data_IF_814742911227
#
_entry.id   IF_814742911227
#
_cell.length_a   1.000
_cell.length_b   1.000
_cell.length_c   1.000
_cell.angle_alpha   90.00
_cell.angle_beta   90.00
_cell.angle_gamma   90.00
#
_symmetry.space_group_name_H-M   'P 1'
#
loop_
_entity.id
_entity.type
_entity.pdbx_description
1 polymer ?
#
# COMPACT_ATOMS: atom_id res chain seq x y z
N UNK A 1 -28.02 -10.11 21.30
CA UNK A 1 -28.63 -9.72 20.25
C UNK A 1 -27.75 -10.06 19.09
N UNK A 2 -28.09 -10.99 18.40
CA UNK A 2 -27.08 -11.65 17.12
C UNK A 2 -27.45 -10.18 16.47
N UNK A 3 -26.12 -9.27 16.46
CA UNK A 3 -26.12 -8.89 15.19
C UNK A 3 -26.06 -9.52 14.10
N UNK A 4 -26.46 -9.47 12.63
CA UNK A 4 -26.28 -10.15 11.48
C UNK A 4 -24.47 -10.56 10.88
N UNK A 5 -24.58 -11.53 11.06
CA UNK A 5 -23.00 -11.78 10.75
C UNK A 5 -23.16 -11.10 9.22
N UNK A 6 -21.85 -10.46 9.37
CA UNK A 6 -21.37 -10.11 7.67
C UNK A 6 -20.59 -11.18 6.97
N UNK A 7 -21.45 -11.89 5.82
CA UNK A 7 -20.87 -12.71 5.39
C UNK A 7 -20.26 -12.36 2.96
N UNK A 8 -19.40 -13.16 2.99
CA UNK A 8 -19.11 -12.89 1.29
C UNK A 8 -19.89 -13.99 0.75
N UNK A 9 -19.82 -13.64 -0.19
CA UNK A 9 -20.08 -14.94 -1.38
C UNK A 9 -19.45 -14.93 -1.99
N UNK A 10 -19.01 -16.09 -2.84
CA UNK A 10 -17.95 -16.36 -3.77
C UNK A 10 -18.15 -15.56 -4.93
N UNK A 11 -18.85 -15.22 -5.53
CA UNK A 11 -18.87 -13.80 -6.53
C UNK A 11 -18.04 -12.65 -5.99
N UNK A 12 -18.55 -12.22 -4.54
CA UNK A 12 -17.87 -10.60 -4.13
C UNK A 12 -16.24 -11.15 -3.61
N UNK A 13 -15.93 -12.80 -3.58
CA UNK A 13 -14.62 -12.63 -3.38
C UNK A 13 -13.99 -12.51 -4.29
N UNK A 14 -14.55 -12.90 -5.92
CA UNK A 14 -13.93 -13.20 -6.83
C UNK A 14 -13.87 -12.09 -7.57
N UNK A 15 -14.87 -11.00 -7.48
CA UNK A 15 -14.99 -9.55 -7.21
C UNK A 15 -13.78 -9.01 -6.71
N UNK A 16 -13.65 -8.99 -5.51
CA UNK A 16 -12.41 -8.72 -4.93
C UNK A 16 -10.77 -8.99 -4.98
N UNK A 17 -11.01 -10.18 -5.61
CA UNK A 17 -9.64 -10.83 -6.29
C UNK A 17 -9.04 -10.15 -7.20
N UNK A 18 -7.88 -9.37 -7.37
CA UNK A 18 -7.48 -9.03 -8.77
C UNK A 18 -5.91 -9.60 -9.13
N UNK A 19 -5.57 -10.50 -9.59
CA UNK A 19 -4.69 -11.42 -10.45
C UNK A 19 -4.00 -10.37 -10.81
N UNK A 20 -2.49 -10.97 -10.65
CA UNK A 20 -1.59 -10.34 -11.92
C UNK A 20 -1.98 -10.45 -13.30
N UNK A 21 -2.66 -11.45 -13.97
CA UNK A 21 -3.41 -11.30 -15.63
C UNK A 21 -4.38 -9.91 -15.66
N UNK A 22 -4.95 -9.79 -14.08
CA UNK A 22 -6.13 -8.56 -14.87
C UNK A 22 -5.16 -7.62 -14.00
N UNK A 23 -4.03 -7.15 -14.41
CA UNK A 23 -3.24 -5.75 -14.47
C UNK A 23 -3.35 -5.73 -15.71
N UNK A 24 -4.02 -4.24 -15.84
CA UNK A 24 -4.32 -3.62 -17.43
C UNK A 24 -3.26 -2.01 -16.87
N UNK A 25 -2.39 -1.70 -18.01
CA UNK A 25 -1.60 -0.78 -17.67
C UNK A 25 -2.35 0.26 -18.10
N UNK A 26 -2.63 1.78 -18.18
CA UNK A 26 -2.59 2.78 -18.86
C UNK A 26 -1.22 3.39 -18.67
N UNK A 27 -0.40 3.55 -20.46
CA UNK A 27 0.60 3.65 -20.61
C UNK A 27 0.46 5.34 -21.31
N UNK A 28 -0.38 5.96 -20.89
CA UNK A 28 -0.85 7.80 -21.22
C UNK A 28 -1.86 8.04 -19.62
N UNK A 29 -1.16 7.35 -18.56
CA UNK A 29 -1.75 8.04 -17.34
C UNK A 29 -1.38 9.18 -16.75
N UNK A 30 -0.72 10.20 -17.60
CA UNK A 30 -0.16 11.08 -17.21
C UNK A 30 0.47 11.73 -18.44
N UNK A 31 0.87 13.41 -18.17
CA UNK A 31 1.55 14.06 -19.28
C UNK A 31 3.24 13.67 -19.41
N UNK A 32 3.48 13.15 -18.76
CA UNK A 32 5.56 12.84 -18.62
C UNK A 32 5.46 11.54 -19.64
N UNK A 33 4.34 10.35 -19.57
CA UNK A 33 4.45 9.41 -20.44
C UNK A 33 4.04 9.46 -21.78
N UNK A 34 4.00 10.91 -22.40
CA UNK A 34 4.29 11.27 -23.37
C UNK A 34 5.69 11.98 -24.12
N UNK A 35 6.42 12.60 -22.95
CA UNK A 35 7.67 12.88 -23.10
C UNK A 35 8.69 11.67 -22.86
N UNK A 36 10.05 11.57 -24.14
CA UNK A 36 11.40 11.18 -24.22
C UNK A 36 11.88 10.77 -22.39
N UNK A 37 11.70 8.97 -22.52
CA UNK A 37 12.61 8.50 -21.43
C UNK A 37 11.41 8.46 -20.20
N UNK A 38 10.14 8.92 -20.32
CA UNK A 38 8.92 8.30 -19.79
C UNK A 38 8.12 7.34 -20.19
N UNK A 39 8.17 8.03 -21.44
CA UNK A 39 6.96 7.02 -22.56
C UNK A 39 6.98 5.40 -22.31
N UNK A 40 8.04 4.56 -21.45
CA UNK A 40 8.24 3.35 -21.40
C UNK A 40 7.03 3.61 -20.09
N UNK A 41 7.10 3.94 -19.25
CA UNK A 41 6.25 3.56 -17.80
C UNK A 41 5.09 3.10 -17.92
N UNK A 42 4.46 2.04 -17.66
CA UNK A 42 3.57 1.69 -17.41
C UNK A 42 2.78 2.02 -15.86
N UNK A 43 1.42 2.29 -15.68
CA UNK A 43 1.19 2.58 -14.53
C UNK A 43 -0.14 1.62 -14.37
N UNK A 44 -0.51 1.44 -12.83
CA UNK A 44 -1.72 0.26 -12.75
C UNK A 44 -2.35 0.98 -11.66
N UNK A 45 -3.57 0.74 -11.57
CA UNK A 45 -4.50 1.12 -10.82
C UNK A 45 -5.30 0.01 -9.94
N UNK A 46 -5.02 -0.62 -8.87
CA UNK A 46 -5.90 -1.54 -8.15
C UNK A 46 -7.05 -1.44 -7.48
N UNK A 47 -6.77 -0.75 -6.46
CA UNK A 47 -7.69 -0.43 -5.46
C UNK A 47 -7.66 1.34 -5.65
N UNK A 48 -9.26 1.89 -6.31
CA UNK A 48 -9.54 2.99 -6.69
C UNK A 48 -8.61 3.70 -7.46
N UNK A 49 -8.88 5.18 -7.95
CA UNK A 49 -8.03 6.08 -9.23
C UNK A 49 -6.73 6.07 -8.85
N UNK A 50 -6.43 6.45 -7.62
CA UNK A 50 -5.15 7.14 -7.50
C UNK A 50 -5.12 8.05 -7.36
N UNK A 51 -4.01 8.96 -8.76
CA UNK A 51 -3.89 10.01 -8.89
C UNK A 51 -3.85 10.31 -10.55
N UNK A 52 -4.99 8.92 -11.39
CA UNK A 52 -4.63 8.70 -12.57
C UNK A 52 -5.44 10.53 -13.31
N UNK A 53 -5.12 10.93 -14.44
CA UNK A 53 -5.79 12.04 -15.26
C UNK A 53 -6.45 11.40 -16.64
N UNK A 54 -6.36 10.30 -16.62
CA UNK A 54 -7.07 10.00 -17.82
C UNK A 54 -8.40 8.72 -17.49
N UNK A 55 -9.60 9.94 -18.13
CA UNK A 55 -10.72 8.82 -17.63
C UNK A 55 -10.91 7.59 -18.26
N UNK A 56 -9.89 6.51 -18.97
CA UNK A 56 -9.94 5.46 -19.35
C UNK A 56 -9.37 4.40 -19.06
N UNK A 57 -8.69 5.28 -17.61
CA UNK A 57 -8.02 4.19 -16.93
C UNK A 57 -8.55 2.80 -16.02
N UNK A 58 -8.32 2.04 -16.27
CA UNK A 58 -9.05 0.68 -15.61
C UNK A 58 -8.55 0.53 -14.23
N UNK A 59 -9.29 0.53 -13.65
CA UNK A 59 -9.16 0.63 -12.19
C UNK A 59 -10.22 -0.69 -11.60
N UNK A 60 -9.36 -1.82 -11.11
CA UNK A 60 -9.86 -3.01 -11.40
C UNK A 60 -11.08 -3.11 -9.79
N UNK A 61 -10.67 -2.55 -8.49
CA UNK A 61 -11.69 -2.07 -7.75
C UNK A 61 -11.97 -0.89 -7.37
N UNK A 62 -13.06 -0.41 -7.56
CA UNK A 62 -13.07 1.17 -6.93
C UNK A 62 -14.03 1.34 -6.14
N UNK A 63 -14.33 0.46 -5.26
CA UNK A 63 -14.68 0.82 -3.49
C UNK A 63 -13.75 1.51 -3.07
N UNK A 64 -14.07 2.17 -2.23
CA UNK A 64 -13.48 3.38 -1.21
C UNK A 64 -12.78 2.50 -0.21
N UNK A 65 -11.53 2.56 -0.09
CA UNK A 65 -10.78 2.23 1.19
C UNK A 65 -10.22 3.06 1.93
N UNK A 66 -10.23 3.81 1.88
CA UNK A 66 -9.43 5.25 2.71
C UNK A 66 -8.23 5.39 2.08
N UNK A 67 -7.47 4.65 1.13
CA UNK A 67 -6.62 4.73 0.78
C UNK A 67 -6.42 4.13 -0.67
N UNK A 68 -5.82 4.39 -1.49
CA UNK A 68 -5.42 3.47 -3.06
C UNK A 68 -4.37 2.71 -3.37
N UNK A 69 -4.14 2.06 -4.23
CA UNK A 69 -3.14 1.42 -4.30
C UNK A 69 -3.03 1.08 -5.73
N UNK A 70 -1.95 1.02 -6.19
CA UNK A 70 -1.14 1.43 -7.82
C UNK A 70 -0.26 0.35 -7.75
N UNK A 71 0.41 0.50 -9.29
CA UNK A 71 1.97 0.29 -9.62
C UNK A 71 2.72 1.34 -10.26
N UNK A 72 3.82 1.60 -10.48
CA UNK A 72 4.47 1.78 -11.84
C UNK A 72 5.66 0.84 -12.15
N UNK A 73 5.48 0.38 -13.24
CA UNK A 73 6.31 -0.85 -14.31
C UNK A 73 7.13 0.10 -14.87
N UNK A 74 8.25 -0.32 -14.95
CA UNK A 74 9.80 0.78 -15.65
C UNK A 74 10.55 -0.04 -16.04
N UNK A 75 10.86 -0.10 -17.65
CA UNK A 75 12.08 -0.82 -17.93
C UNK A 75 13.49 -0.18 -17.52
N UNK A 76 14.87 -0.81 -17.44
CA UNK A 76 15.61 0.21 -16.80
C UNK A 76 16.00 1.51 -17.58
N UNK A 77 16.41 2.69 -16.63
CA UNK A 77 16.88 3.53 -17.17
C UNK A 77 15.33 4.83 -17.36
N UNK A 78 14.25 4.03 -17.16
CA UNK A 78 12.91 4.72 -17.68
C UNK A 78 13.17 5.46 -16.43
N UNK A 79 12.68 6.47 -16.58
CA UNK A 79 12.21 7.63 -15.08
C UNK A 79 11.10 7.99 -15.19
N UNK A 80 10.29 8.34 -13.94
CA UNK A 80 9.02 8.65 -13.35
C UNK A 80 9.52 10.44 -12.83
N UNK A 81 8.73 11.31 -13.54
CA UNK A 81 8.94 12.60 -13.42
C UNK A 81 9.10 13.58 -12.43
N UNK A 82 8.95 14.84 -11.53
CA UNK A 82 9.15 15.03 -10.83
C UNK A 82 7.64 15.65 -10.79
N UNK A 83 7.29 15.60 -9.28
CA UNK A 83 5.78 15.62 -9.33
C UNK A 83 5.60 15.68 -7.61
N UNK A 84 4.27 15.92 -6.97
CA UNK A 84 4.72 16.49 -5.82
C UNK A 84 2.80 16.26 -5.31
N UNK A 85 2.59 15.38 -3.98
CA UNK A 85 1.39 14.49 -3.61
C UNK A 85 0.85 15.43 -2.55
N UNK A 86 -0.70 15.65 -2.53
CA UNK A 86 -0.88 16.29 -1.08
C UNK A 86 -1.39 15.47 -0.38
N UNK A 87 -1.30 14.23 -0.61
CA UNK A 87 -1.67 12.67 0.31
C UNK A 87 -0.29 11.77 0.37
N UNK A 88 0.15 11.38 1.54
CA UNK A 88 1.34 10.71 2.23
C UNK A 88 0.99 9.66 0.58
N UNK A 89 2.50 9.34 -0.24
CA UNK A 89 2.59 7.93 -1.14
C UNK A 89 3.34 6.78 -0.04
N UNK A 90 3.38 5.71 -0.39
CA UNK A 90 4.31 4.59 0.68
C UNK A 90 4.39 3.76 -0.86
N UNK A 91 6.26 3.62 -0.92
CA UNK A 91 6.48 2.99 -2.11
C UNK A 91 6.55 1.80 -1.62
N UNK A 92 6.25 0.32 -2.32
CA UNK A 92 6.59 -0.99 -1.80
C UNK A 92 7.50 -1.92 -2.87
N UNK A 93 8.94 -2.01 -2.93
CA UNK A 93 9.67 -2.15 -3.97
C UNK A 93 9.59 -3.93 -4.08
N UNK A 94 8.93 -4.17 -5.24
CA UNK A 94 8.57 -5.71 -5.07
C UNK A 94 9.50 -6.28 -5.76
N UNK A 95 10.19 -5.03 -6.87
CA UNK A 95 11.47 -6.00 -7.79
C UNK A 95 12.50 -4.93 -8.81
N UNK A 96 13.67 -5.06 -8.29
CA UNK A 96 14.48 -3.84 -8.93
C UNK A 96 14.98 -3.28 -8.04
N UNK A 97 15.87 -2.00 -9.02
CA UNK A 97 16.81 -0.66 -7.75
C UNK A 97 16.21 0.59 -8.04
N UNK A 98 15.52 1.14 -7.62
CA UNK A 98 15.42 2.38 -8.05
C UNK A 98 15.59 3.44 -7.31
N UNK A 99 16.35 4.74 -7.90
CA UNK A 99 16.80 5.68 -7.21
C UNK A 99 15.99 6.87 -6.97
N UNK A 100 15.44 7.15 -5.87
CA UNK A 100 14.72 7.97 -5.60
C UNK A 100 15.46 9.40 -5.49
N UNK A 101 14.98 10.76 -5.94
CA UNK A 101 14.94 12.08 -6.41
C UNK A 101 14.11 12.93 -5.53
N UNK A 102 14.61 14.04 -4.97
CA UNK A 102 13.91 15.09 -4.41
C UNK A 102 13.98 16.26 -4.43
N UNK A 103 13.31 17.58 -4.29
CA UNK A 103 13.48 18.77 -4.29
C UNK A 103 12.98 18.68 -5.98
N UNK A 104 11.98 20.51 -5.91
CA UNK A 104 11.82 21.10 -7.01
C UNK A 104 12.77 20.75 -8.26
N UNK A 105 13.96 20.83 -8.17
CA UNK A 105 14.74 20.67 -9.43
C UNK A 105 15.84 19.16 -9.55
N UNK A 106 15.46 18.57 -8.14
CA UNK A 106 15.77 17.14 -7.92
C UNK A 106 17.09 17.07 -7.23
N UNK A 107 17.32 18.22 -7.14
CA UNK A 107 19.24 18.32 -6.40
C UNK A 107 19.36 18.22 -4.95
N UNK A 108 18.17 18.12 -4.42
CA UNK A 108 18.16 18.13 -2.58
C UNK A 108 18.68 16.65 -1.79
N UNK A 109 18.53 15.83 -2.54
CA UNK A 109 19.26 14.42 -2.41
C UNK A 109 18.56 13.39 -3.61
N UNK A 110 19.36 12.22 -3.01
CA UNK A 110 18.84 11.02 -3.51
C UNK A 110 18.68 9.62 -2.54
N UNK A 111 18.03 8.72 -2.99
CA UNK A 111 18.26 7.66 -2.07
C UNK A 111 18.13 6.38 -2.73
N UNK A 112 18.27 5.20 -2.63
CA UNK A 112 18.12 4.07 -3.61
C UNK A 112 17.26 3.32 -2.64
N UNK A 113 16.40 2.70 -3.18
CA UNK A 113 15.12 1.90 -2.38
C UNK A 113 15.79 0.12 -3.24
N UNK A 114 16.06 -0.78 -3.14
CA UNK A 114 15.38 -2.42 -3.38
C UNK A 114 14.85 -3.18 -2.87
N UNK A 115 14.66 -4.06 -4.08
CA UNK A 115 13.58 -4.87 -3.45
C UNK A 115 13.36 -5.60 -1.93
N UNK A 116 12.32 -5.54 -1.63
CA UNK A 116 11.64 -5.68 0.15
C UNK A 116 11.63 -4.22 0.73
N UNK A 117 12.06 -3.23 0.66
CA UNK A 117 11.96 -1.80 0.79
C UNK A 117 10.95 -0.96 0.62
N UNK A 118 10.33 -0.62 1.79
CA UNK A 118 9.07 0.10 1.97
C UNK A 118 9.79 1.20 2.09
N UNK A 119 9.30 2.68 1.48
CA UNK A 119 9.72 3.87 1.20
C UNK A 119 8.58 4.78 2.11
N UNK A 120 8.25 5.83 2.81
CA UNK A 120 7.28 6.75 2.62
C UNK A 120 7.85 8.01 2.61
N UNK A 121 7.09 8.53 1.24
CA UNK A 121 7.62 10.05 0.94
C UNK A 121 6.57 11.07 1.75
N UNK A 122 7.21 12.23 2.75
CA UNK A 122 6.54 13.17 2.83
C UNK A 122 6.08 14.37 1.75
N UNK A 123 4.61 14.24 2.38
CA UNK A 123 3.63 15.62 1.48
C UNK A 123 4.44 16.54 1.46
N UNK A 124 4.14 17.21 0.22
CA UNK A 124 4.21 18.88 -0.12
C UNK A 124 5.84 19.00 -0.76
N UNK A 125 6.62 17.68 -0.84
CA UNK A 125 7.60 17.61 -1.92
C UNK A 125 7.47 17.16 -3.17
N UNK A 126 8.66 17.82 -4.27
CA UNK A 126 8.98 16.89 -5.40
C UNK A 126 9.95 16.04 -4.95
N UNK A 127 9.39 15.19 -6.05
CA UNK A 127 9.98 13.71 -6.10
C UNK A 127 9.71 12.88 -7.34
N UNK A 128 10.28 12.61 -7.86
CA UNK A 128 10.67 11.45 -8.93
C UNK A 128 11.92 10.21 -8.72
N UNK A 129 11.71 9.21 -9.69
CA UNK A 129 12.52 7.65 -9.41
C UNK A 129 12.39 7.68 -10.68
N UNK A 130 13.95 6.60 -10.67
CA UNK A 130 14.76 6.14 -12.09
C UNK A 130 14.49 5.02 -11.70
N UNK A 131 14.17 3.71 -12.70
CA UNK A 131 15.06 2.21 -12.69
C UNK A 131 16.11 2.14 -12.64
N UNK A 132 17.08 2.10 -12.07
CA UNK A 132 18.36 1.80 -11.80
C UNK A 132 19.01 0.49 -12.52
N UNK A 133 18.33 -0.22 -11.58
CA UNK A 133 18.72 -1.73 -12.02
C UNK A 133 18.55 -2.49 -12.88
N UNK A 134 19.12 -3.60 -13.51
CA UNK A 134 19.24 -4.02 -14.86
C UNK A 134 18.32 -4.62 -15.29
N UNK A 135 17.25 -5.11 -14.75
CA UNK A 135 15.85 -5.55 -15.59
C UNK A 135 14.62 -4.44 -15.32
N UNK A 136 13.69 -4.99 -15.78
CA UNK A 136 12.02 -3.77 -15.71
C UNK A 136 11.68 -4.09 -14.10
N UNK A 137 11.71 -2.90 -13.60
CA UNK A 137 11.04 -2.83 -12.06
C UNK A 137 9.56 -2.86 -11.89
N UNK A 138 9.55 -2.77 -10.74
CA UNK A 138 8.16 -2.83 -10.03
C UNK A 138 7.94 -2.12 -8.73
N UNK A 139 7.34 -1.03 -8.44
CA UNK A 139 7.41 -0.69 -7.46
C UNK A 139 5.19 -0.34 -7.48
N UNK A 140 5.20 -1.19 -6.43
CA UNK A 140 3.35 -0.49 -5.76
C UNK A 140 3.94 0.33 -4.99
N UNK A 141 2.20 1.51 -5.09
CA UNK A 141 1.86 2.38 -4.21
C UNK A 141 0.84 2.42 -3.02
N UNK A 142 1.13 2.77 -2.13
CA UNK A 142 -0.46 2.91 -1.49
C UNK A 142 -0.40 5.14 -1.52
N UNK A 143 -1.58 5.06 -1.48
CA UNK A 143 -1.89 6.69 -1.56
C UNK A 143 -3.06 6.74 -0.59
N UNK A 144 -2.29 7.63 0.72
CA UNK A 144 -2.99 7.95 2.19
C UNK A 144 -4.78 8.35 1.07
N UNK A 145 -5.87 8.09 1.78
CA UNK A 145 -6.99 8.82 1.14
C UNK A 145 -7.70 8.10 -0.11
N UNK A 146 -8.82 8.23 -0.31
CA UNK A 146 -9.64 7.87 -1.51
C UNK A 146 -9.40 9.22 -3.05
N UNK A 147 -10.38 10.17 -2.03
CA UNK A 147 -9.47 11.72 -2.46
C UNK A 147 -8.40 11.93 -1.93
N UNK A 148 -7.31 11.48 -3.42
CA UNK A 148 -5.99 12.08 -3.08
C UNK A 148 -5.36 13.62 -3.10
N UNK A 149 -6.53 14.49 -4.08
CA UNK A 149 -6.60 16.02 -4.35
C UNK A 149 -5.56 16.18 -5.51
N UNK A 150 -4.77 14.81 -6.25
CA UNK A 150 -4.19 15.15 -7.44
C UNK A 150 -2.87 15.10 -7.25
N UNK A 151 -1.92 15.77 -8.04
CA UNK A 151 -0.15 16.11 -8.01
C UNK A 151 -0.63 17.55 -8.51
N UNK A 152 0.50 17.99 -8.42
CA UNK A 152 1.63 19.30 -8.63
C UNK A 152 3.18 19.02 -9.31
N UNK A 153 2.94 18.84 -10.60
CA UNK A 153 4.31 19.03 -11.77
C UNK A 153 5.58 19.72 -11.09
N UNK A 154 6.40 18.95 -11.16
CA UNK A 154 7.59 19.84 -11.22
C UNK A 154 7.69 21.24 -12.32
N UNK A 155 8.26 21.97 -11.76
CA UNK A 155 8.26 23.15 -13.07
C UNK A 155 8.94 23.41 -14.18
N UNK A 156 9.67 22.26 -14.02
CA UNK A 156 10.37 21.85 -15.34
C UNK A 156 10.10 20.76 -16.53
N UNK A 157 9.06 19.83 -15.29
CA UNK A 157 8.10 18.99 -16.42
C UNK A 157 7.20 19.74 -17.21
N UNK A 158 6.50 20.23 -16.14
CA UNK A 158 5.53 20.91 -17.20
C UNK A 158 6.20 22.20 -18.38
N UNK A 159 7.52 23.16 -18.02
CA UNK A 159 8.00 23.25 -19.11
C UNK A 159 8.71 22.57 -20.03
N UNK A 160 8.84 21.04 -20.27
CA UNK A 160 9.15 19.99 -20.97
C UNK A 160 7.95 19.72 -21.89
N UNK A 161 6.83 19.05 -21.32
CA UNK A 161 6.00 19.02 -22.04
C UNK A 161 4.98 20.22 -23.03
N UNK A 162 4.81 21.47 -22.31
CA UNK A 162 4.83 22.45 -23.34
C UNK A 162 5.83 22.66 -24.70
N UNK A 163 7.05 21.99 -24.47
CA UNK A 163 7.84 22.29 -25.42
C UNK A 163 7.55 20.95 -26.72
N UNK A 164 6.54 20.34 -26.39
CA UNK A 164 6.14 18.94 -26.68
C UNK A 164 4.47 19.45 -27.43
N UNK A 165 4.05 20.28 -26.97
CA UNK A 165 2.44 20.27 -27.73
C UNK A 165 1.73 19.43 -26.37
N UNK A 166 2.20 19.95 -25.11
CA UNK A 166 1.10 19.05 -23.95
C UNK A 166 0.89 19.96 -22.78
N UNK A 167 -0.01 20.21 -22.85
CA UNK A 167 -0.58 21.16 -21.66
C UNK A 167 -1.72 20.45 -20.43
N UNK A 168 -1.98 21.09 -19.40
CA UNK A 168 -2.79 20.43 -18.43
C UNK A 168 -3.38 21.73 -17.79
N UNK A 169 -4.84 21.31 -18.49
CA UNK A 169 -6.00 22.66 -17.76
C UNK A 169 -6.10 22.23 -16.29
N UNK A 170 -6.50 23.55 -15.49
CA UNK A 170 -6.74 23.52 -13.96
C UNK A 170 -7.43 22.75 -13.10
N UNK A 171 -8.19 21.88 -14.46
CA UNK A 171 -9.13 20.60 -13.55
C UNK A 171 -8.26 19.31 -13.92
N UNK A 172 -7.01 19.95 -14.36
CA UNK A 172 -6.14 18.03 -14.13
C UNK A 172 -6.12 17.18 -15.72
N UNK A 173 -7.07 17.78 -16.78
CA UNK A 173 -7.25 17.24 -17.79
C UNK A 173 -5.85 17.33 -19.06
N UNK A 174 -5.34 16.30 -19.24
CA UNK A 174 -4.40 16.62 -20.25
C UNK A 174 -4.91 17.06 -21.69
N UNK A 175 -4.33 17.99 -22.40
CA UNK A 175 -4.55 18.54 -23.54
C UNK A 175 -3.19 18.36 -24.31
N UNK A 176 -3.50 17.89 -25.53
CA UNK A 176 -2.73 17.46 -26.92
C UNK A 176 -2.61 18.16 -28.12
N UNK A 177 -2.10 19.19 -28.18
CA UNK A 177 -2.32 19.83 -29.46
C UNK A 177 -1.67 19.18 -30.72
N UNK A 178 -1.35 18.26 -30.68
CA UNK A 178 -0.56 17.50 -31.82
C UNK A 178 -1.74 16.25 -32.01
N UNK A 179 -2.17 15.90 -30.97
CA UNK A 179 -3.84 15.19 -31.68
C UNK A 179 -4.61 15.95 -31.81
N UNK A 180 -5.03 17.47 -32.14
CA UNK A 180 -5.50 17.92 -32.58
C UNK A 180 -6.67 18.86 -31.35
N UNK A 181 -6.40 18.70 -30.11
CA UNK A 181 -6.86 19.26 -29.10
C UNK A 181 -6.87 21.01 -29.09
N UNK A 182 -8.08 21.60 -28.88
CA UNK A 182 -7.96 23.15 -28.79
C UNK A 182 -7.10 23.68 -27.55
N UNK A 183 -5.75 24.71 -27.55
CA UNK A 183 -5.71 24.94 -26.23
C UNK A 183 -6.46 25.92 -26.05
N UNK A 184 -7.09 25.50 -24.44
CA UNK A 184 -7.39 26.65 -23.56
C UNK A 184 -7.34 28.33 -23.60
N UNK A 185 -7.70 29.50 -23.39
CA UNK A 185 -7.07 30.44 -22.56
C UNK A 185 -5.81 30.20 -21.64
N UNK A 186 -4.90 30.81 -21.96
CA UNK A 186 -3.45 30.74 -20.86
C UNK A 186 -4.18 30.57 -19.20
N UNK A 187 -5.47 31.03 -18.84
CA UNK A 187 -5.80 31.62 -17.55
C UNK A 187 -6.02 30.07 -16.98
N UNK A 188 -6.54 29.43 -18.16
CA UNK A 188 -7.31 28.11 -17.75
C UNK A 188 -5.98 26.69 -17.52
N UNK A 189 -5.00 27.27 -17.95
CA UNK A 189 -3.49 26.15 -17.93
C UNK A 189 -3.24 26.33 -16.66
N UNK A 190 -2.57 25.00 -16.37
CA UNK A 190 -1.73 24.91 -14.97
C UNK A 190 -0.17 25.88 -15.20
N UNK A 191 -0.06 26.71 -14.28
CA UNK A 191 0.64 27.15 -14.65
C UNK A 191 1.76 27.00 -13.44
N UNK A 192 3.75 26.85 -14.09
CA UNK A 192 4.48 26.11 -12.63
C UNK A 192 4.54 27.30 -11.72
N UNK A 193 4.21 26.22 -10.38
CA UNK A 193 4.83 26.95 -9.65
C UNK A 193 5.91 27.44 -9.02
N UNK A 194 5.44 28.85 -8.44
CA UNK A 194 6.41 29.98 -8.39
C UNK A 194 7.51 30.03 -7.26
N UNK A 195 8.29 30.48 -7.62
CA UNK A 195 9.87 30.18 -7.16
C UNK A 195 9.87 31.00 -5.61
N UNK A 196 8.70 31.78 -5.01
CA UNK A 196 8.80 32.39 -3.75
C UNK A 196 7.37 30.86 -2.88
N UNK A 197 6.51 30.04 -3.66
CA UNK A 197 5.92 29.02 -3.17
C UNK A 197 7.17 27.94 -3.18
N UNK A 198 7.92 27.34 -3.75
CA UNK A 198 8.77 26.61 -3.86
C UNK A 198 10.10 26.66 -2.79
N UNK A 199 10.36 27.90 -2.70
CA UNK A 199 11.49 28.35 -1.14
C UNK A 199 10.76 28.15 0.00
N UNK A 200 9.15 28.14 0.12
CA UNK A 200 8.23 28.01 1.34
C UNK A 200 7.80 25.98 1.75
N UNK A 201 8.55 25.38 0.37
CA UNK A 201 8.21 24.01 0.59
C UNK A 201 9.10 23.17 1.79
N UNK A 202 8.63 22.49 2.50
CA UNK A 202 9.53 21.39 3.55
C UNK A 202 10.45 21.14 2.92
N UNK A 203 12.07 21.63 3.38
CA UNK A 203 13.22 20.70 3.14
C UNK A 203 13.45 19.19 3.68
N UNK A 204 13.94 18.67 2.91
CA UNK A 204 14.44 17.61 3.81
C UNK A 204 15.83 17.12 3.08
N UNK A 205 17.22 16.65 4.16
CA UNK A 205 17.82 16.04 3.98
C UNK A 205 18.04 14.54 3.62
N UNK A 206 19.14 13.67 3.12
CA UNK A 206 19.18 12.53 2.89
C UNK A 206 18.38 11.82 4.32
N UNK A 207 19.49 12.31 5.14
CA UNK A 207 19.18 11.40 6.58
C UNK A 207 17.74 11.60 7.24
N UNK A 208 17.30 12.43 6.65
CA UNK A 208 15.65 12.93 7.42
C UNK A 208 15.19 11.77 6.38
N UNK A 209 14.67 11.38 5.44
CA UNK A 209 14.34 10.68 4.00
C UNK A 209 14.66 9.47 4.67
N UNK A 210 15.79 8.99 4.88
CA UNK A 210 16.65 7.68 4.96
C UNK A 210 15.56 6.89 6.32
N UNK A 211 15.14 7.90 7.29
CA UNK A 211 14.03 7.29 8.51
C UNK A 211 12.80 6.89 8.19
N UNK A 212 12.53 7.55 6.97
CA UNK A 212 11.11 6.76 6.10
C UNK A 212 11.14 5.96 5.24
N UNK A 213 12.64 5.15 5.51
CA UNK A 213 12.60 3.94 4.61
C UNK A 213 12.83 2.70 5.63
N UNK A 214 11.94 1.75 5.45
CA UNK A 214 12.27 0.82 5.95
C UNK A 214 12.60 -0.57 5.17
N UNK A 215 14.03 -0.83 5.42
CA UNK A 215 14.98 -2.15 4.46
C UNK A 215 14.76 -3.12 5.20
N UNK A 216 15.22 -4.37 4.97
CA UNK A 216 14.55 -5.86 5.56
C UNK A 216 15.33 -5.68 6.51
N UNK A 217 16.70 -4.96 6.79
CA UNK A 217 17.20 -5.03 8.38
C UNK A 217 16.61 -4.45 9.29
N UNK A 218 15.85 -3.03 9.16
CA UNK A 218 15.17 -2.54 9.99
C UNK A 218 14.03 -3.20 10.33
N UNK A 219 13.48 -4.23 9.31
CA UNK A 219 12.14 -4.68 9.98
C UNK A 219 12.13 -5.56 11.03
N UNK A 220 11.04 -4.98 12.40
CA UNK A 220 11.11 -5.88 13.18
C UNK A 220 9.99 -7.02 13.48
N UNK A 221 10.36 -8.14 13.23
CA UNK A 221 9.63 -9.34 12.76
C UNK A 221 9.33 -9.77 14.79
N UNK A 222 7.75 -9.78 14.60
CA UNK A 222 7.20 -10.29 16.19
C UNK A 222 6.53 -11.66 15.84
N UNK A 223 7.00 -12.85 16.02
CA UNK A 223 5.95 -13.42 16.39
C UNK A 223 5.25 -13.81 17.39
N UNK A 224 4.88 -12.58 18.50
CA UNK A 224 3.65 -12.36 19.24
C UNK A 224 3.40 -11.23 19.03
N UNK A 225 3.13 -10.68 17.58
CA UNK A 225 2.45 -10.21 16.68
C UNK A 225 0.69 -10.36 17.22
N UNK A 226 0.85 -11.41 17.17
CA UNK A 226 -1.23 -11.74 17.02
C UNK A 226 -1.40 -12.67 18.24
N UNK A 227 -2.59 -12.71 18.80
CA UNK A 227 -3.04 -13.87 19.93
C UNK A 227 -2.97 -15.53 19.09
N UNK A 228 -3.52 -15.11 17.56
CA UNK A 228 -3.80 -16.44 16.95
C UNK A 228 -2.25 -17.41 16.87
N UNK A 229 -0.69 -16.54 16.57
CA UNK A 229 0.26 -17.24 16.79
C UNK A 229 0.57 -18.13 17.55
N UNK A 230 -0.51 -18.34 18.84
CA UNK A 230 0.12 -19.25 20.11
C UNK A 230 -0.86 -20.25 19.88
N UNK A 231 -1.66 -20.80 18.71
CA UNK A 231 -2.25 -21.76 18.37
C UNK A 231 -1.83 -22.38 17.13
N UNK A 232 -1.51 -23.82 17.11
CA UNK A 232 -1.06 -24.66 15.62
C UNK A 232 -1.49 -24.53 14.68
N UNK A 233 -0.86 -24.05 13.56
CA UNK A 233 -1.23 -23.19 12.06
C UNK A 233 -1.42 -21.87 12.16
N UNK A 234 -1.59 -21.39 13.27
CA UNK A 234 -1.68 -20.07 13.71
C UNK A 234 0.14 -19.06 13.68
N UNK A 235 0.66 -20.08 13.30
CA UNK A 235 2.35 -19.44 13.53
C UNK A 235 2.51 -18.57 12.45
N UNK A 236 2.26 -16.80 12.72
CA UNK A 236 2.21 -16.30 11.36
C UNK A 236 3.10 -15.05 12.19
N UNK A 237 4.60 -14.12 11.79
CA UNK A 237 5.33 -12.88 12.37
C UNK A 237 4.80 -12.05 11.26
N UNK A 238 4.38 -10.87 12.47
CA UNK A 238 4.01 -9.76 11.29
C UNK A 238 5.38 -8.62 11.57
N UNK A 239 5.47 -8.10 10.65
CA UNK A 239 6.89 -6.78 11.25
C UNK A 239 5.78 -5.55 10.61
N UNK A 240 5.62 -4.82 11.34
CA UNK A 240 4.95 -3.04 10.70
C UNK A 240 5.50 -2.37 10.50
N UNK A 241 5.63 -1.53 9.50
CA UNK A 241 5.99 -0.57 8.91
C UNK A 241 5.54 0.95 9.03
N UNK A 242 4.17 0.88 8.19
CA UNK A 242 3.24 2.32 8.45
C UNK A 242 2.48 2.29 9.80
N UNK A 243 2.33 2.76 10.43
CA UNK A 243 1.69 2.86 11.33
C UNK A 243 1.87 0.95 12.28
N UNK A 244 0.81 1.96 13.45
CA UNK A 244 1.24 -0.08 13.91
C UNK A 244 0.47 -1.12 14.00
N UNK A 245 -0.42 -0.94 12.21
CA UNK A 245 -0.82 -2.10 11.75
C UNK A 245 -2.31 -2.80 12.55
N UNK A 246 -2.00 -4.02 12.88
CA UNK A 246 -2.79 -4.79 13.80
C UNK A 246 -1.96 -5.84 14.60
N UNK A 247 -1.06 -5.45 14.95
CA UNK A 247 -0.03 -5.59 16.22
C UNK A 247 -0.70 -5.88 17.40
N UNK A 248 -0.93 -6.52 18.10
CA UNK A 248 -1.16 -7.14 19.47
C UNK A 248 -0.07 -7.02 20.17
N UNK A 249 1.73 -6.68 20.01
CA UNK A 249 2.83 -6.99 20.49
C UNK A 249 2.56 -5.68 21.09
N UNK A 250 3.05 -5.35 22.60
CA UNK A 250 3.10 -4.08 23.10
C UNK A 250 4.02 -3.22 22.78
N UNK A 251 5.04 -3.98 22.73
CA UNK A 251 6.68 -3.61 22.87
C UNK A 251 7.27 -3.27 21.17
N UNK A 252 6.18 -3.90 20.38
CA UNK A 252 6.71 -3.64 18.56
C UNK A 252 6.39 -2.10 18.16
N UNK A 253 7.65 -1.39 17.57
CA UNK A 253 7.10 -0.20 17.07
C UNK A 253 7.96 0.04 15.55
N UNK A 254 6.18 0.44 14.94
CA UNK A 254 6.61 0.59 13.15
C UNK A 254 7.68 1.59 12.82
N UNK A 255 8.41 1.21 11.76
CA UNK A 255 9.57 2.40 12.09
C UNK A 255 8.47 4.09 10.93
N UNK A 256 7.75 3.78 10.79
CA UNK A 256 7.27 5.15 10.07
C UNK A 256 5.73 5.33 11.28
N UNK A 257 5.62 6.28 11.53
CA UNK A 257 4.44 5.95 12.71
C UNK A 257 3.26 7.33 12.37
N UNK A 258 3.78 8.64 11.55
CA UNK A 258 3.19 9.33 11.61
C UNK A 258 1.52 8.81 10.62
N UNK A 259 1.00 9.60 10.78
CA UNK A 259 -0.17 9.58 9.73
C UNK A 259 -0.12 9.10 8.23
N UNK A 260 -0.77 8.13 7.83
CA UNK A 260 -1.26 7.94 6.05
C UNK A 260 -2.19 7.84 5.49
N UNK A 261 -3.79 7.78 6.84
CA UNK A 261 -4.84 7.41 6.21
C UNK A 261 -4.82 5.82 6.27
N UNK A 262 -3.77 5.19 6.57
CA UNK A 262 -3.66 3.57 6.29
C UNK A 262 -2.38 2.87 7.22
N UNK A 263 -2.33 1.69 7.22
CA UNK A 263 -1.26 1.17 7.61
C UNK A 263 -0.89 0.23 6.77
N UNK A 264 0.30 -0.33 6.85
CA UNK A 264 1.41 -1.54 6.35
C UNK A 264 1.92 -1.96 7.19
N UNK A 265 1.63 -3.32 6.60
CA UNK A 265 2.68 -4.54 7.40
C UNK A 265 3.09 -5.82 6.53
N UNK A 266 4.26 -5.55 6.73
CA UNK A 266 5.03 -7.13 6.34
C UNK A 266 4.31 -8.56 6.85
N UNK A 267 4.08 -9.65 6.33
CA UNK A 267 3.40 -11.07 7.25
C UNK A 267 4.30 -12.14 6.49
N UNK A 268 4.77 -12.70 7.22
CA UNK A 268 5.19 -13.94 6.82
C UNK A 268 5.18 -15.01 7.53
N UNK A 269 4.88 -16.37 7.12
CA UNK A 269 4.50 -18.19 7.58
C UNK A 269 5.03 -18.53 7.23
N UNK A 270 5.80 -19.69 7.72
CA UNK A 270 5.62 -21.15 7.03
C UNK A 270 5.09 -22.00 6.97
N UNK A 271 5.45 -23.53 5.74
CA UNK A 271 4.19 -23.75 5.01
C UNK A 271 3.21 -24.58 6.39
N UNK A 272 1.97 -24.41 5.77
CA UNK A 272 0.69 -24.63 6.33
C UNK A 272 0.34 -23.67 7.61
N UNK A 273 1.10 -23.01 8.14
CA UNK A 273 0.62 -21.95 9.00
C UNK A 273 0.21 -19.95 8.53
N UNK A 274 -0.21 -19.52 9.54
CA UNK A 274 -0.77 -18.60 8.66
C UNK A 274 -1.64 -17.56 9.77
N UNK A 275 -2.68 -16.78 9.61
CA UNK A 275 -3.57 -16.40 10.66
C UNK A 275 -4.80 -17.03 10.94
N UNK A 276 -4.90 -17.71 11.75
CA UNK A 276 -6.41 -18.36 12.41
C UNK A 276 -7.43 -17.15 12.00
N UNK A 277 -8.84 -17.83 12.42
CA UNK A 277 -9.93 -17.20 11.94
C UNK A 277 -9.92 -16.08 13.08
N UNK A 278 -10.26 -14.50 12.13
CA UNK A 278 -10.43 -13.24 12.99
C UNK A 278 -11.09 -12.47 11.97
N UNK A 279 -11.70 -11.10 12.71
CA UNK A 279 -11.99 -10.37 11.61
C UNK A 279 -11.75 -9.01 12.41
N UNK A 280 -11.92 -8.00 11.47
CA UNK A 280 -12.13 -6.56 11.88
C UNK A 280 -12.82 -5.15 10.53
N UNK A 281 -13.74 -4.44 11.87
CA UNK A 281 -13.92 -3.07 10.82
C UNK A 281 -13.25 -2.41 10.30
N UNK A 282 -12.01 -2.57 9.81
CA UNK A 282 -11.27 -1.57 9.00
C UNK A 282 -11.39 -2.08 7.48
N UNK A 283 -10.88 -1.50 6.56
CA UNK A 283 -10.25 -1.94 4.88
C UNK A 283 -9.56 -2.45 4.77
N UNK A 284 -8.94 -3.99 4.09
CA UNK A 284 -8.15 -4.22 4.04
C UNK A 284 -7.31 -4.92 2.79
N UNK A 285 -6.46 -5.22 2.37
CA UNK A 285 -6.07 -5.41 1.00
C UNK A 285 -4.85 -6.23 1.70
N UNK A 286 -4.92 -7.49 1.23
CA UNK A 286 -3.59 -8.69 0.94
C UNK A 286 -2.76 -8.38 -0.05
N UNK A 287 -1.94 -8.53 -0.29
CA UNK A 287 -1.10 -8.35 -1.58
C UNK A 287 0.59 -9.39 -1.23
N UNK A 288 0.25 -10.60 -1.81
CA UNK A 288 1.55 -11.60 -1.84
C UNK A 288 2.88 -11.23 -2.74
N UNK A 289 3.96 -11.46 -1.83
CA UNK A 289 5.13 -11.21 -2.33
C UNK A 289 5.69 -12.34 -3.07
N UNK A 290 5.27 -13.22 -2.08
CA UNK A 290 6.64 -14.79 -2.45
C UNK A 290 4.73 -15.57 -1.75
N UNK A 291 5.75 -17.44 -2.64
CA UNK A 291 4.41 -18.26 -1.89
C UNK A 291 3.72 -18.26 -2.89
N UNK A 292 2.38 -18.92 -2.09
CA UNK A 292 1.19 -19.36 -2.33
C UNK A 292 0.57 -19.04 -0.83
N UNK A 293 -0.70 -18.26 -0.85
CA UNK A 293 -1.65 -17.88 0.02
C UNK A 293 -2.83 -18.67 0.12
N UNK A 294 -4.00 -18.88 0.70
CA UNK A 294 -5.12 -19.67 0.41
C UNK A 294 -5.81 -18.40 1.67
N UNK A 295 -6.39 -17.57 1.12
CA UNK A 295 -7.70 -16.86 2.36
C UNK A 295 -9.19 -17.59 2.13
N UNK A 296 -9.29 -18.02 3.19
CA UNK A 296 -10.50 -17.95 3.32
C UNK A 296 -11.39 -16.89 4.13
N UNK A 297 -12.74 -16.65 3.87
CA UNK A 297 -13.39 -15.80 4.31
C UNK A 297 -14.88 -16.56 4.65
N UNK A 298 -15.59 -15.83 6.10
CA UNK A 298 -16.92 -16.69 6.91
C UNK A 298 -16.04 -17.51 7.51
N UNK A 299 -17.34 -17.80 8.81
CA UNK A 299 -17.28 -18.65 9.39
C UNK A 299 -18.12 -19.89 9.47
N UNK A 300 -18.70 -19.43 9.13
CA UNK A 300 -20.11 -20.57 7.91
C UNK A 300 -19.71 -20.14 6.86
N UNK A 301 -20.06 -21.56 6.13
CA UNK A 301 -20.37 -21.55 4.34
C UNK A 301 -19.28 -20.54 3.58
N UNK A 302 -17.86 -21.42 4.63
CA UNK A 302 -16.67 -20.59 3.85
C UNK A 302 -16.33 -20.69 2.40
N UNK A 303 -15.85 -19.48 1.80
CA UNK A 303 -15.45 -19.32 0.01
C UNK A 303 -13.81 -19.42 0.35
N UNK A 304 -12.93 -19.77 -0.11
CA UNK A 304 -11.61 -19.51 -0.44
C UNK A 304 -11.32 -19.20 -1.70
N UNK A 305 -10.17 -18.26 -1.64
CA UNK A 305 -9.53 -17.88 -3.36
C UNK A 305 -7.59 -18.73 -2.64
N UNK A 306 -7.21 -18.89 -3.31
CA UNK A 306 -5.81 -18.88 -3.72
C UNK A 306 -5.01 -18.05 -4.49
N UNK A 307 -3.83 -17.28 -3.41
CA UNK A 307 -3.34 -15.92 -4.06
C UNK A 307 -1.85 -16.22 -4.64
N UNK A 308 -1.27 -16.19 -6.02
CA UNK A 308 0.28 -16.56 -6.14
C UNK A 308 1.19 -15.04 -6.51
N UNK A 309 2.26 -15.25 -5.88
CA UNK A 309 2.83 -13.56 -6.31
C UNK A 309 2.52 -12.75 -7.00
N UNK A 310 2.34 -11.51 -6.71
CA UNK A 310 1.99 -9.99 -7.32
C UNK A 310 -0.06 -10.02 -7.09
N UNK A 311 -0.87 -11.18 -6.75
CA UNK A 311 -2.05 -11.11 -6.79
C UNK A 311 -2.07 -10.55 -5.09
N UNK A 312 -3.46 -9.79 -5.25
CA UNK A 312 -4.45 -9.09 -4.19
C UNK A 312 -5.75 -9.37 -4.35
N UNK A 313 -5.76 -9.35 -2.81
CA UNK A 313 -7.78 -9.56 -2.38
C UNK A 313 -7.75 -8.59 -1.34
N UNK A 314 -9.13 -7.84 -1.93
CA UNK A 314 -9.41 -6.61 -0.73
C UNK A 314 -10.56 -8.03 0.27
N UNK A 315 -10.57 -7.78 1.27
CA UNK A 315 -11.15 -8.25 2.02
C UNK A 315 -12.51 -7.49 3.13
N UNK A 316 -13.85 -7.64 2.71
CA UNK A 316 -14.83 -7.01 3.04
C UNK A 316 -14.92 -6.63 4.74
N UNK A 317 -15.25 -5.71 5.18
CA UNK A 317 -14.76 -5.01 6.25
C UNK A 317 -16.01 -5.67 7.40
N UNK A 318 -15.51 -6.34 8.39
CA UNK A 318 -16.40 -6.68 9.38
C UNK A 318 -16.52 -8.41 8.99
N UNK A 319 -16.17 -8.81 8.06
CA UNK A 319 -16.29 -10.62 7.50
C UNK A 319 -14.88 -11.32 8.36
N UNK A 320 -15.55 -12.85 8.60
CA UNK A 320 -14.35 -13.46 9.34
C UNK A 320 -13.52 -13.88 8.53
N UNK A 321 -12.30 -14.03 8.48
CA UNK A 321 -11.18 -14.25 7.48
C UNK A 321 -10.05 -15.26 8.24
N UNK A 322 -9.71 -16.21 7.30
CA UNK A 322 -8.43 -16.80 7.31
C UNK A 322 -7.10 -16.98 6.63
N UNK A 323 -5.92 -16.74 7.16
CA UNK A 323 -5.06 -16.65 5.78
C UNK A 323 -3.65 -17.84 6.08
N UNK A 324 -3.32 -18.20 5.14
CA UNK A 324 -2.76 -19.60 5.59
C UNK A 324 -1.96 -19.57 4.38
N UNK A 325 -0.43 -19.78 4.44
CA UNK A 325 0.71 -20.22 3.36
C UNK A 325 0.16 -21.74 3.45
N UNK A 326 -0.33 -21.80 1.96
CA UNK A 326 -0.11 -23.27 1.21
C UNK A 326 1.00 -23.78 0.51
N UNK A 327 1.83 -23.32 0.35
CA UNK A 327 3.17 -23.04 -0.56
C UNK A 327 4.11 -24.40 0.33
N UNK A 328 5.04 -24.60 -0.45
CA UNK A 328 6.12 -25.36 0.44
C UNK A 328 7.59 -24.99 0.81
N UNK A 329 7.29 -23.71 1.06
CA UNK A 329 8.40 -22.47 1.98
C UNK A 329 7.72 -21.88 2.63
N UNK A 330 8.61 -20.98 3.05
CA UNK A 330 8.32 -19.85 4.14
C UNK A 330 7.90 -18.51 3.08
N UNK A 331 6.65 -18.12 3.35
CA UNK A 331 6.21 -17.23 2.40
C UNK A 331 5.90 -16.09 2.63
N UNK A 332 5.49 -14.57 2.27
CA UNK A 332 6.02 -13.57 2.49
C UNK A 332 4.42 -12.44 2.08
N UNK A 333 3.50 -11.91 2.56
CA UNK A 333 2.84 -11.06 2.04
C UNK A 333 2.73 -9.74 2.60
N UNK A 334 2.13 -8.96 2.06
CA UNK A 334 1.67 -7.34 2.64
C UNK A 334 0.85 -7.08 3.28
N UNK A 335 -0.09 -6.71 4.31
CA UNK A 335 -1.29 -6.30 4.79
C UNK A 335 -1.44 -5.09 5.15
N UNK A 336 -2.41 -4.11 4.02
CA UNK A 336 -2.92 -3.14 4.20
C UNK A 336 -3.95 -2.75 4.50
N UNK A 337 -3.67 -1.99 5.64
CA UNK A 337 -5.43 -2.03 6.53
C UNK A 337 -5.61 -0.25 6.49
N UNK A 338 -7.09 0.25 6.34
CA UNK A 338 -7.51 1.73 6.06
C UNK A 338 -7.22 2.11 7.70
N UNK A 339 -7.14 3.44 7.74
CA UNK A 339 -6.74 4.24 9.98
C UNK A 339 -5.43 4.38 9.67
N UNK A 340 -5.29 5.28 10.15
CA UNK A 340 -4.25 5.36 11.40
C UNK A 340 -3.94 4.67 12.46
N UNK A 341 -5.36 4.41 13.03
CA UNK A 341 -5.03 3.84 14.32
C UNK A 341 -4.88 2.07 14.01
N UNK A 342 -4.50 1.95 15.38
CA UNK A 342 -3.90 0.27 15.27
C UNK A 342 -5.48 -0.56 15.58
N UNK A 343 -5.56 -1.41 14.27
CA UNK A 343 -6.51 -2.68 14.21
C UNK A 343 -6.84 -3.37 15.18
N UNK A 344 -7.90 -3.42 15.62
CA UNK A 344 -8.51 -4.35 16.33
C UNK A 344 -9.09 -5.17 16.16
N UNK A 345 -8.66 -6.52 16.13
CA UNK A 345 -9.06 -7.73 15.92
C UNK A 345 -9.86 -8.30 16.73
N UNK A 346 -10.96 -9.18 16.61
CA UNK A 346 -11.78 -9.97 17.09
C UNK A 346 -11.47 -11.14 16.99
N UNK A 347 -11.41 -12.13 17.28
CA UNK A 347 -11.12 -13.28 17.38
C UNK A 347 -11.80 -14.50 17.59
N UNK A 348 -11.92 -15.58 16.90
CA UNK A 348 -13.10 -16.77 17.18
C UNK A 348 -13.01 -17.41 18.12
N UNK A 349 -13.96 -18.22 18.87
CA UNK A 349 -13.59 -18.36 20.87
C UNK A 349 -13.01 -19.36 20.63
N UNK A 350 -12.96 -20.40 19.45
CA UNK A 350 -12.06 -21.44 19.15
C UNK A 350 -10.48 -21.03 19.83
N UNK A 351 -10.41 -20.33 18.70
CA UNK A 351 -8.80 -19.14 18.48
C UNK A 351 -8.23 -18.85 20.03
N UNK A 352 -9.29 -17.99 21.19
CA UNK A 352 -9.29 -17.45 22.10
C UNK A 352 -8.97 -18.68 22.82
N UNK A 353 -9.59 -19.49 23.41
CA UNK A 353 -9.80 -20.84 24.11
C UNK A 353 -8.22 -21.33 23.62
N UNK A 354 -8.11 -21.62 22.56
CA UNK A 354 -6.47 -22.23 22.65
C UNK A 354 -5.26 -21.55 22.91
N UNK A 355 -5.33 -19.95 22.49
CA UNK A 355 -4.22 -19.37 23.24
C UNK A 355 -4.21 -19.39 24.10
N UNK A 356 -5.52 -19.57 24.85
CA UNK A 356 -5.76 -19.52 26.39
C UNK A 356 -5.24 -20.84 27.62
N UNK A 357 -5.77 -21.56 27.16
CA UNK A 357 -5.06 -23.06 26.87
C UNK A 357 -2.93 -23.15 26.39
N UNK A 358 -2.53 -22.25 25.97
CA UNK A 358 -1.10 -22.56 25.59
C UNK A 358 -0.48 -20.96 26.49
N UNK A 359 -1.45 -20.50 27.16
CA UNK A 359 -1.13 -19.39 28.15
C UNK A 359 -1.02 -17.91 28.15
N UNK A 360 -1.77 -17.74 26.94
CA UNK A 360 -1.39 -16.08 26.15
C UNK A 360 -2.99 -15.96 25.80
N UNK A 361 -3.24 -14.28 26.40
CA UNK A 361 -4.48 -13.60 26.08
C UNK A 361 -4.23 -12.69 26.07
N UNK A 362 -5.67 -11.96 25.54
CA UNK A 362 -5.61 -10.57 25.17
C UNK A 362 -5.89 -9.56 26.54
N UNK A 363 -5.05 -8.25 26.72
CA UNK A 363 -5.48 -7.53 27.95
C UNK A 363 -6.33 -6.09 27.85
N UNK A 364 -6.51 -5.84 28.19
CA UNK A 364 -7.58 -4.66 27.99
C UNK A 364 -7.29 -3.24 27.72
N UNK A 365 -6.41 -3.42 27.26
CA UNK A 365 -5.68 -2.80 26.09
C UNK A 365 -5.34 -3.40 24.70
N UNK A 366 -5.93 -4.60 24.46
CA UNK A 366 -5.55 -5.48 23.51
C UNK A 366 -4.52 -6.07 23.16
N UNK A 367 -3.65 -5.73 24.02
CA UNK A 367 -2.13 -6.34 23.80
C UNK A 367 -2.24 -8.02 24.39
N UNK A 368 -1.21 -8.51 23.62
CA UNK A 368 -0.86 -9.89 24.40
C UNK A 368 -0.36 -9.93 25.68
N UNK A 369 -0.60 -10.86 26.46
CA UNK A 369 -0.05 -10.96 27.96
C UNK A 369 -0.30 -12.72 28.48
N UNK A 370 0.03 -13.09 29.90
CA UNK A 370 0.26 -13.87 30.05
C UNK A 370 -1.34 -14.17 30.81
N UNK A 371 -2.14 -15.35 30.48
CA UNK A 371 -3.40 -16.06 30.26
C UNK A 371 -3.86 -15.84 32.10
N UNK A 372 -2.74 -15.77 32.90
CA UNK A 372 -2.91 -16.03 34.20
C UNK A 372 -2.89 -15.41 35.25
N UNK A 373 -1.84 -14.16 34.43
CA UNK A 373 -2.50 -12.15 34.95
C UNK A 373 -3.73 -11.77 34.52
N UNK A 374 -4.33 -12.40 33.53
CA UNK A 374 -5.76 -11.55 32.83
C UNK A 374 -6.72 -11.47 34.23
N UNK A 375 -7.46 -10.36 34.81
CA UNK A 375 -8.73 -10.57 35.40
C UNK A 375 -9.85 -11.13 34.74
N UNK A 376 -10.44 -11.96 35.38
CA UNK A 376 -11.40 -12.88 35.02
C UNK A 376 -12.34 -12.12 35.18
N UNK A 377 -13.40 -12.61 34.22
CA UNK A 377 -14.59 -11.76 34.68
C UNK A 377 -15.72 -11.86 35.59
N UNK A 378 -15.86 -11.10 36.72
CA UNK A 378 -16.85 -11.40 37.47
C UNK A 378 -17.72 -12.03 37.28
N UNK A 379 -17.99 -13.25 37.62
CA UNK A 379 -18.82 -13.77 37.91
C UNK A 379 -19.27 -15.31 36.38
N UNK A 380 -18.29 -15.45 35.82
CA UNK A 380 -18.23 -16.68 35.62
C UNK A 380 -17.66 -18.25 36.34
#
# INVERSE_FOLDING_TARGET
MHTDEKRATAAELARRTIRRADFVSCDQAFIDCRTPGSDRKENYSMIGPGVTQNPDQVVNLREPHGFNIGAAAMPHGITNNLHLHFTAEVFLCFRGEFLLRWGADGEEGELVLREGDIASIPTWIFRGFTNIGPDDGWLFTVLGHDDTGGIIWGPSVLREAQGHGLHLAADNRLIDTLAGDEVPDPEELVSPMAPADIAALPSYDAAKLRRRVAAAEDLEWSALGLLGSAVPGGGAELAPVIGFGMTEDRDQEPRIYNPHGHNVAWLRAEPGEGVPLHRHDETQVLLVKDGEWEVTLNRHDEVSVRLGPWDMVSVPRGVWRRVRNVSGERATMLVVNGGDGRVRLEWDEEVVKAAADAGVGVDHNGYLAPYHLLPRPVGQ
#
